data_IF_182440297040
#
_entry.id   IF_182440297040
#
_cell.length_a   1.000
_cell.length_b   1.000
_cell.length_c   1.000
_cell.angle_alpha   90.00
_cell.angle_beta   90.00
_cell.angle_gamma   90.00
#
_symmetry.space_group_name_H-M   'P 1'
#
loop_
_entity.id
_entity.type
_entity.pdbx_description
1 polymer ?
#
# COMPACT_ATOMS: atom_id res chain seq x y z
N UNK A 1 4.35 -5.57 -10.27
CA UNK A 1 4.54 -4.35 -11.22
C UNK A 1 4.85 -3.19 -10.10
N UNK A 2 6.05 -2.86 -10.48
CA UNK A 2 6.39 -1.79 -9.10
C UNK A 2 5.71 -0.54 -9.10
N UNK A 3 5.45 0.09 -7.52
CA UNK A 3 5.08 1.65 -7.21
C UNK A 3 5.44 2.68 -8.68
N UNK A 4 6.93 2.43 -9.30
CA UNK A 4 7.59 3.05 -9.77
C UNK A 4 7.09 3.00 -11.13
N UNK A 5 6.71 1.94 -11.76
CA UNK A 5 5.95 1.29 -13.37
C UNK A 5 4.79 1.88 -13.74
N UNK A 6 4.04 1.90 -12.34
CA UNK A 6 2.29 2.32 -12.68
C UNK A 6 2.52 4.32 -12.45
N UNK A 7 2.95 4.52 -11.70
CA UNK A 7 3.28 6.02 -11.67
C UNK A 7 4.07 6.55 -12.90
N UNK A 8 4.83 5.94 -13.42
CA UNK A 8 5.65 6.24 -14.79
C UNK A 8 4.70 6.21 -15.76
N UNK A 9 3.86 4.95 -16.14
CA UNK A 9 2.82 4.91 -17.15
C UNK A 9 2.22 5.85 -17.17
N UNK A 10 1.37 6.15 -16.13
CA UNK A 10 0.53 7.38 -16.39
C UNK A 10 1.04 8.71 -16.16
N UNK A 11 2.21 9.21 -15.71
CA UNK A 11 2.94 10.36 -16.25
C UNK A 11 3.24 9.96 -18.01
N UNK A 12 4.14 8.92 -18.29
CA UNK A 12 3.90 9.27 -19.81
C UNK A 12 2.67 9.07 -21.00
N UNK A 13 1.60 8.68 -19.83
CA UNK A 13 0.22 9.06 -20.63
C UNK A 13 0.02 10.42 -20.70
N UNK A 14 -0.07 10.99 -19.88
CA UNK A 14 -0.10 12.46 -19.30
C UNK A 14 0.82 13.66 -20.33
N UNK A 15 1.78 13.00 -20.82
CA UNK A 15 2.90 13.72 -21.92
C UNK A 15 1.76 13.42 -23.32
N UNK A 16 1.17 12.37 -23.41
CA UNK A 16 0.28 11.99 -24.74
C UNK A 16 -0.78 13.04 -24.89
N UNK A 17 -1.54 13.27 -23.72
CA UNK A 17 -2.62 14.08 -23.51
C UNK A 17 -2.01 15.57 -23.66
N UNK A 18 -1.19 15.83 -23.14
CA UNK A 18 -0.50 17.49 -23.22
C UNK A 18 -0.22 17.44 -24.91
N UNK A 19 0.34 16.65 -25.46
CA UNK A 19 0.68 17.07 -26.83
C UNK A 19 -0.64 16.82 -27.78
N UNK A 20 -1.46 15.71 -27.48
CA UNK A 20 -3.28 15.41 -27.87
C UNK A 20 -4.20 16.86 -28.12
N UNK A 21 -3.82 17.66 -26.80
CA UNK A 21 -4.65 18.89 -26.83
C UNK A 21 -4.44 20.01 -27.39
N UNK A 22 -3.17 20.49 -27.22
CA UNK A 22 -2.85 21.12 -28.24
C UNK A 22 -3.29 21.29 -29.82
N UNK A 23 -3.01 19.98 -30.17
CA UNK A 23 -2.88 19.35 -31.36
C UNK A 23 -4.56 19.35 -31.93
N UNK A 24 -5.64 18.82 -31.46
CA UNK A 24 -6.41 19.54 -31.05
C UNK A 24 -7.43 20.63 -31.30
N UNK A 25 -6.39 21.73 -30.73
CA UNK A 25 -7.12 22.76 -30.98
C UNK A 25 -6.71 23.78 -32.04
N UNK A 26 -5.62 23.07 -32.47
CA UNK A 26 -5.05 23.95 -33.68
C UNK A 26 -5.95 23.34 -34.40
N UNK A 27 -6.49 22.04 -34.98
CA UNK A 27 -7.32 21.29 -35.93
C UNK A 27 -8.72 22.07 -35.78
N UNK A 28 -9.45 22.48 -34.72
CA UNK A 28 -10.61 23.13 -34.28
C UNK A 28 -10.08 24.54 -34.96
N UNK A 29 -9.26 25.31 -34.92
CA UNK A 29 -8.98 26.44 -35.28
C UNK A 29 -8.83 26.49 -37.24
N UNK A 30 -8.27 25.27 -37.76
CA UNK A 30 -8.09 25.04 -39.01
C UNK A 30 -9.55 24.68 -39.81
N UNK A 31 -10.88 24.28 -38.78
CA UNK A 31 -12.16 24.21 -39.11
C UNK A 31 -12.75 25.49 -39.05
N UNK A 32 -12.27 25.89 -38.35
CA UNK A 32 -13.29 27.93 -38.33
C UNK A 32 -12.48 28.27 -39.04
N UNK A 33 -11.24 28.37 -39.88
CA UNK A 33 -10.77 29.12 -40.72
C UNK A 33 -10.72 28.10 -42.31
N UNK A 34 -12.13 27.06 -42.20
CA UNK A 34 -12.36 26.49 -43.44
C UNK A 34 -11.34 25.95 -44.19
N UNK A 35 -10.53 25.36 -43.74
CA UNK A 35 -9.03 24.57 -43.70
C UNK A 35 -9.69 23.02 -43.81
N UNK A 36 -10.14 22.70 -43.23
CA UNK A 36 -10.58 21.78 -43.20
C UNK A 36 -11.82 21.20 -42.74
N UNK A 37 -13.16 20.13 -43.26
CA UNK A 37 -14.16 20.55 -43.55
C UNK A 37 -14.71 19.78 -41.95
N UNK A 38 -14.17 18.76 -41.20
CA UNK A 38 -14.22 18.12 -40.42
C UNK A 38 -13.17 18.02 -39.29
N UNK A 39 -13.89 17.52 -37.72
CA UNK A 39 -12.65 17.03 -37.11
C UNK A 39 -12.49 15.13 -37.59
N UNK A 40 -11.08 14.95 -36.70
CA UNK A 40 -11.43 13.57 -37.09
C UNK A 40 -12.29 13.04 -35.98
N UNK A 41 -12.49 11.75 -36.35
CA UNK A 41 -14.01 10.74 -35.60
C UNK A 41 -13.14 10.31 -34.49
N UNK A 42 -13.91 10.60 -32.92
CA UNK A 42 -13.37 9.68 -32.04
C UNK A 42 -13.14 8.33 -31.76
N UNK A 43 -12.25 7.90 -31.15
CA UNK A 43 -11.96 6.49 -31.57
C UNK A 43 -12.82 5.52 -30.55
N UNK A 44 -13.08 6.01 -29.44
CA UNK A 44 -13.48 5.15 -28.06
C UNK A 44 -15.06 5.75 -28.28
N UNK A 45 -15.47 7.04 -28.38
CA UNK A 45 -16.78 7.60 -28.07
C UNK A 45 -17.41 7.97 -29.15
N UNK A 46 -18.92 8.09 -29.02
CA UNK A 46 -19.95 8.55 -30.20
C UNK A 46 -19.27 10.04 -30.79
N UNK A 47 -19.49 10.04 -32.49
CA UNK A 47 -19.57 11.33 -33.24
C UNK A 47 -20.23 11.84 -32.92
N UNK A 48 -21.11 12.10 -32.08
CA UNK A 48 -22.56 12.95 -31.30
C UNK A 48 -21.48 14.37 -30.38
N UNK A 49 -20.99 14.29 -30.21
CA UNK A 49 -20.15 15.89 -29.27
C UNK A 49 -20.17 16.81 -29.86
N UNK A 50 -20.74 17.70 -29.94
CA UNK A 50 -20.75 19.59 -30.14
C UNK A 50 -19.78 19.84 -29.85
N UNK A 51 -19.06 20.87 -30.84
CA UNK A 51 -17.44 21.07 -31.46
C UNK A 51 -17.69 22.14 -30.32
N UNK A 52 -18.55 22.43 -29.69
CA UNK A 52 -18.48 23.49 -28.60
C UNK A 52 -18.07 22.91 -27.76
N UNK A 53 -18.44 21.74 -27.00
CA UNK A 53 -18.46 20.96 -25.85
C UNK A 53 -17.08 20.60 -25.71
N UNK A 54 -16.55 20.34 -26.58
CA UNK A 54 -14.92 19.88 -27.00
C UNK A 54 -14.04 20.96 -26.94
N UNK A 55 -14.29 22.24 -27.26
CA UNK A 55 -13.59 23.29 -26.95
C UNK A 55 -13.54 24.04 -25.59
N UNK A 56 -14.67 23.58 -24.64
CA UNK A 56 -15.03 23.96 -23.11
C UNK A 56 -13.99 23.09 -22.42
N UNK A 57 -13.67 21.35 -23.22
CA UNK A 57 -13.26 20.34 -22.23
C UNK A 57 -11.29 20.20 -22.56
N UNK A 58 -11.66 21.37 -23.75
CA UNK A 58 -10.05 21.59 -24.21
C UNK A 58 -9.48 22.20 -23.70
N UNK A 59 -10.25 23.78 -23.28
CA UNK A 59 -9.73 24.31 -22.33
C UNK A 59 -9.21 24.35 -20.74
N UNK A 60 -10.33 23.87 -20.28
CA UNK A 60 -9.92 22.94 -18.99
C UNK A 60 -8.62 22.05 -18.63
N UNK A 61 -8.09 21.13 -19.52
CA UNK A 61 -8.09 19.81 -19.69
C UNK A 61 -6.90 19.89 -18.81
N UNK A 62 -6.18 20.54 -18.66
CA UNK A 62 -4.35 21.04 -17.43
C UNK A 62 -5.47 20.73 -16.44
N UNK A 63 -6.15 21.24 -15.65
CA UNK A 63 -6.45 21.19 -14.51
C UNK A 63 -7.63 19.74 -13.67
N UNK A 64 -8.18 19.47 -14.99
CA UNK A 64 -8.78 18.09 -15.09
C UNK A 64 -7.61 16.97 -14.68
N UNK A 65 -6.51 17.09 -15.76
CA UNK A 65 -5.36 16.20 -16.05
C UNK A 65 -4.72 16.50 -14.43
N UNK A 66 -4.27 17.63 -13.96
CA UNK A 66 -3.62 17.43 -12.34
C UNK A 66 -4.44 16.69 -11.80
N UNK A 67 -5.63 17.14 -11.34
CA UNK A 67 -6.47 16.43 -10.68
C UNK A 67 -6.35 14.84 -10.36
N UNK A 68 -6.66 14.51 -11.99
CA UNK A 68 -6.56 12.65 -11.60
C UNK A 68 -5.54 12.08 -11.51
N UNK A 69 -3.83 12.72 -12.11
CA UNK A 69 -2.51 12.34 -11.59
C UNK A 69 -2.81 12.68 -10.17
N UNK A 70 -3.01 13.61 -9.59
CA UNK A 70 -2.82 13.24 -8.65
C UNK A 70 -3.68 12.45 -7.18
N UNK A 71 -4.75 12.36 -7.64
CA UNK A 71 -5.81 10.91 -7.25
C UNK A 71 -4.75 9.54 -7.62
N UNK A 72 -4.31 9.52 -9.03
CA UNK A 72 -3.80 8.15 -9.04
C UNK A 72 -2.66 8.09 -8.09
N UNK A 73 -1.62 9.24 -8.07
CA UNK A 73 -0.49 9.44 -7.56
C UNK A 73 -0.74 8.69 -6.01
N UNK A 74 -1.42 9.14 -5.22
CA UNK A 74 -1.78 8.99 -4.31
C UNK A 74 -2.36 7.42 -3.59
N UNK A 75 -3.26 7.32 -4.82
CA UNK A 75 -3.79 5.71 -4.74
C UNK A 75 -2.89 4.82 -4.61
N UNK A 76 -1.87 5.16 -5.78
CA UNK A 76 -0.65 4.18 -5.49
C UNK A 76 0.00 3.75 -4.21
N UNK A 77 0.32 4.78 -4.03
CA UNK A 77 1.14 5.03 -2.79
C UNK A 77 0.41 3.75 -1.39
N UNK A 78 -1.04 4.06 -1.47
CA UNK A 78 -1.48 3.74 -0.43
C UNK A 78 -1.73 1.93 -1.04
N UNK A 79 -1.82 1.85 -2.08
CA UNK A 79 -1.95 0.45 -2.75
C UNK A 79 -0.45 -0.43 -2.17
N UNK A 80 0.91 0.62 -2.53
CA UNK A 80 2.08 0.31 -2.40
C UNK A 80 2.45 -0.33 -1.05
N UNK A 81 1.77 0.65 -0.31
CA UNK A 81 2.36 0.74 1.38
C UNK A 81 1.73 -0.84 1.81
N UNK A 82 0.39 -0.39 1.98
CA UNK A 82 -1.00 -1.83 2.41
C UNK A 82 0.17 -3.40 1.82
N UNK A 83 0.55 -3.03 0.30
CA UNK A 83 1.13 -4.32 0.01
C UNK A 83 2.09 -4.53 0.85
N UNK A 84 3.04 -3.40 0.95
CA UNK A 84 4.60 -4.07 1.42
C UNK A 84 4.32 -4.54 3.23
N UNK A 85 3.48 -3.68 3.41
CA UNK A 85 3.74 -3.81 5.17
C UNK A 85 2.91 -5.54 5.28
N UNK A 86 1.41 -5.76 4.77
CA UNK A 86 1.61 -7.11 4.22
C UNK A 86 2.48 -8.06 3.97
N UNK A 87 3.13 -7.83 3.04
CA UNK A 87 4.35 -9.00 2.54
C UNK A 87 5.42 -8.67 3.95
N UNK A 88 5.77 -7.92 4.12
CA UNK A 88 7.06 -8.21 5.30
C UNK A 88 6.32 -8.99 6.89
N UNK A 89 4.93 -8.37 7.48
CA UNK A 89 4.61 -9.17 8.18
C UNK A 89 4.32 -10.88 8.06
N UNK A 90 4.06 -11.52 7.02
CA UNK A 90 4.01 -12.62 6.08
C UNK A 90 5.24 -12.80 6.25
N UNK A 91 6.68 -12.25 5.87
CA UNK A 91 7.79 -13.16 5.88
C UNK A 91 7.99 -13.23 7.53
N UNK A 92 7.55 -12.56 8.50
CA UNK A 92 8.50 -12.32 9.76
C UNK A 92 7.87 -13.60 10.30
N UNK A 93 6.79 -14.37 10.31
CA UNK A 93 6.41 -15.40 10.96
C UNK A 93 5.39 -16.38 9.53
N UNK A 94 6.27 -17.60 10.30
CA UNK A 94 5.23 -18.75 9.68
C UNK A 94 3.74 -19.12 10.47
N UNK A 95 2.84 -18.01 9.33
CA UNK A 95 1.30 -18.93 9.73
C UNK A 95 0.85 -20.15 9.75
N UNK A 96 0.72 -21.15 10.46
CA UNK A 96 0.19 -21.93 9.99
C UNK A 96 -1.45 -22.17 9.38
N UNK A 97 -1.33 -22.65 8.27
CA UNK A 97 -2.97 -22.89 7.88
C UNK A 97 -3.73 -22.91 8.77
N UNK A 98 -5.21 -22.37 8.68
CA UNK A 98 -6.04 -22.41 9.66
C UNK A 98 -6.66 -23.55 9.92
N UNK A 99 -6.43 -24.56 9.26
CA UNK A 99 -7.01 -25.96 9.46
C UNK A 99 -6.64 -26.70 10.30
N UNK A 100 -4.78 -26.75 10.10
CA UNK A 100 -3.54 -26.78 11.19
C UNK A 100 -3.30 -26.10 12.59
N UNK A 101 -3.51 -25.05 12.30
CA UNK A 101 -4.14 -24.07 13.83
C UNK A 101 -5.03 -24.68 14.36
N UNK A 102 -6.16 -24.81 14.10
CA UNK A 102 -7.18 -25.29 14.68
C UNK A 102 -7.34 -27.01 15.14
N UNK A 103 -6.95 -27.89 13.97
CA UNK A 103 -6.23 -28.95 14.64
C UNK A 103 -5.29 -29.19 16.28
N UNK A 104 -4.02 -28.31 15.76
CA UNK A 104 -3.20 -28.17 16.72
C UNK A 104 -3.75 -27.84 18.12
N UNK A 105 -4.65 -26.74 18.37
CA UNK A 105 -5.39 -26.17 19.60
C UNK A 105 -6.44 -27.40 20.08
N UNK A 106 -6.88 -28.21 19.42
CA UNK A 106 -8.24 -28.70 19.50
C UNK A 106 -7.60 -30.36 20.01
N UNK A 107 -6.84 -31.10 19.33
CA UNK A 107 -6.48 -32.05 19.48
C UNK A 107 -4.88 -32.23 20.70
N UNK A 108 -4.48 -31.61 20.55
CA UNK A 108 -3.85 -31.44 21.86
C UNK A 108 -4.36 -31.34 23.57
N UNK A 109 -4.62 -32.92 23.50
CA UNK A 109 -5.78 -33.43 24.61
C UNK A 109 -4.50 -34.31 25.47
N UNK A 110 -3.53 -34.27 25.11
CA UNK A 110 -2.32 -34.91 26.21
C UNK A 110 -2.14 -34.31 27.64
N UNK A 111 -2.46 -34.48 28.86
CA UNK A 111 -2.15 -33.44 29.90
C UNK A 111 -0.90 -33.94 31.07
N UNK A 112 -0.50 -34.82 30.54
CA UNK A 112 0.41 -35.20 31.09
C UNK A 112 1.53 -34.65 30.87
N UNK A 113 2.22 -34.41 29.82
CA UNK A 113 3.36 -33.81 29.37
C UNK A 113 3.32 -32.35 29.83
N UNK A 114 2.27 -31.69 29.45
CA UNK A 114 1.87 -30.25 30.40
C UNK A 114 1.76 -30.16 31.24
N UNK A 115 1.28 -31.07 32.37
CA UNK A 115 1.43 -30.74 33.73
C UNK A 115 2.59 -31.13 34.11
N UNK A 116 3.71 -31.75 33.21
CA UNK A 116 5.24 -32.29 33.76
C UNK A 116 5.97 -31.26 33.54
N UNK A 117 5.64 -30.74 32.66
CA UNK A 117 7.09 -29.82 32.04
C UNK A 117 6.29 -28.25 32.72
N UNK A 118 5.27 -27.77 33.67
CA UNK A 118 4.56 -26.77 34.50
C UNK A 118 4.85 -27.16 35.78
N UNK A 119 5.68 -28.05 36.35
CA UNK A 119 6.23 -28.29 37.68
C UNK A 119 7.77 -27.96 37.75
N UNK A 120 8.08 -27.37 39.29
CA UNK A 120 9.44 -26.54 39.39
C UNK A 120 10.28 -27.67 38.28
N UNK A 121 11.41 -26.51 37.73
CA UNK A 121 12.39 -27.20 37.30
C UNK A 121 13.22 -28.17 38.59
N UNK A 122 13.99 -29.41 38.23
CA UNK A 122 15.08 -30.37 38.92
C UNK A 122 16.10 -30.30 37.76
N UNK A 123 16.71 -30.02 37.66
CA UNK A 123 18.03 -30.25 36.61
C UNK A 123 18.54 -31.71 36.82
N UNK A 124 18.27 -32.48 38.26
CA UNK A 124 18.32 -34.07 37.52
C UNK A 124 17.29 -34.88 36.89
N UNK A 125 16.03 -33.85 36.31
CA UNK A 125 15.37 -35.04 35.70
C UNK A 125 15.05 -34.13 34.25
N UNK A 126 16.47 -33.58 33.76
CA UNK A 126 16.47 -32.86 32.24
C UNK A 126 15.81 -33.64 31.67
N UNK A 127 16.54 -34.96 31.03
CA UNK A 127 15.90 -35.88 30.33
C UNK A 127 14.64 -36.44 30.25
N UNK A 128 13.76 -36.49 31.66
CA UNK A 128 12.40 -36.48 31.71
C UNK A 128 11.79 -34.97 30.86
N UNK A 129 12.38 -33.95 31.02
CA UNK A 129 11.83 -32.83 30.42
C UNK A 129 12.05 -32.86 29.29
N UNK A 130 13.13 -33.19 28.27
CA UNK A 130 13.45 -33.26 26.98
C UNK A 130 12.42 -34.63 26.21
N UNK A 131 11.99 -35.17 26.74
CA UNK A 131 11.21 -36.71 26.53
C UNK A 131 9.97 -35.69 25.97
N UNK A 132 9.31 -35.44 27.37
CA UNK A 132 7.93 -35.02 27.39
C UNK A 132 7.82 -33.81 26.74
N UNK A 133 8.98 -32.99 26.32
CA UNK A 133 9.32 -31.44 24.81
C UNK A 133 9.06 -32.00 23.53
N UNK A 134 9.26 -33.58 23.51
CA UNK A 134 9.42 -34.52 22.24
C UNK A 134 7.94 -34.81 21.74
N UNK A 135 7.57 -35.20 23.14
CA UNK A 135 6.00 -35.54 23.28
C UNK A 135 4.90 -34.76 22.37
N UNK A 136 5.51 -33.04 23.15
CA UNK A 136 4.55 -32.14 22.55
C UNK A 136 4.90 -31.57 21.19
N UNK A 137 6.19 -31.80 20.82
CA UNK A 137 6.50 -31.41 19.41
C UNK A 137 6.18 -32.04 18.66
N UNK A 138 5.70 -33.80 18.73
CA UNK A 138 5.25 -34.86 17.88
C UNK A 138 4.10 -34.45 17.90
N UNK A 139 3.00 -34.07 19.12
CA UNK A 139 1.58 -33.37 18.95
C UNK A 139 0.94 -31.87 18.64
N UNK A 140 2.26 -31.43 17.36
CA UNK A 140 2.07 -30.45 17.13
C UNK A 140 1.41 -29.17 18.14
N UNK A 141 2.59 -29.21 19.51
CA UNK A 141 2.05 -28.37 20.09
C UNK A 141 2.65 -27.19 19.57
N UNK A 142 1.46 -25.92 19.75
CA UNK A 142 2.19 -24.56 19.86
C UNK A 142 2.76 -23.71 21.08
N UNK A 143 3.79 -23.18 21.14
CA UNK A 143 3.87 -22.31 22.10
C UNK A 143 3.20 -21.08 22.14
N UNK A 144 2.83 -21.12 23.57
CA UNK A 144 1.98 -19.42 23.86
C UNK A 144 2.51 -18.39 23.62
N UNK A 145 3.97 -18.32 23.02
CA UNK A 145 4.54 -17.51 22.50
C UNK A 145 4.39 -17.18 21.39
N UNK A 146 4.35 -18.60 20.37
CA UNK A 146 3.92 -18.50 18.68
C UNK A 146 2.36 -18.67 18.93
N UNK A 147 1.83 -19.21 19.55
CA UNK A 147 0.43 -18.50 19.64
C UNK A 147 0.30 -16.89 19.79
N UNK A 148 0.56 -16.15 20.61
CA UNK A 148 0.98 -14.33 20.70
C UNK A 148 1.00 -14.29 19.90
N UNK A 149 1.95 -14.41 19.10
CA UNK A 149 2.57 -14.10 17.70
C UNK A 149 1.67 -14.05 16.76
N UNK A 150 1.22 -15.21 16.32
CA UNK A 150 0.20 -15.78 15.02
C UNK A 150 -0.80 -14.61 15.20
N UNK A 151 -1.62 -14.59 16.42
CA UNK A 151 -2.76 -13.54 17.03
C UNK A 151 -2.31 -12.36 16.63
N UNK A 152 -1.31 -11.48 17.35
CA UNK A 152 -1.13 -10.36 17.15
C UNK A 152 -0.41 -10.05 15.32
N UNK A 153 0.36 -11.03 14.81
CA UNK A 153 0.40 -10.88 13.00
C UNK A 153 -0.96 -10.59 12.63
N UNK A 154 -2.10 -11.99 12.52
CA UNK A 154 -3.56 -11.75 12.03
C UNK A 154 -4.25 -9.99 12.52
N UNK A 155 -4.20 -10.01 13.83
CA UNK A 155 -4.34 -8.96 13.79
C UNK A 155 -4.00 -7.34 13.16
N UNK A 156 -2.90 -7.38 12.83
CA UNK A 156 -1.59 -6.46 12.25
C UNK A 156 -2.15 -6.46 10.99
N UNK A 157 -2.39 -7.79 10.15
CA UNK A 157 -2.69 -8.26 8.77
C UNK A 157 -4.18 -7.04 8.98
N UNK A 158 -5.02 -7.25 9.44
CA UNK A 158 -6.38 -6.85 9.57
C UNK A 158 -6.42 -5.33 9.45
N UNK A 159 -5.72 -4.95 10.46
CA UNK A 159 -5.60 -3.29 10.84
C UNK A 159 -5.09 -2.75 9.67
N UNK A 160 -3.90 -3.33 8.63
CA UNK A 160 -3.47 -3.44 7.41
C UNK A 160 -4.80 -2.73 6.25
N UNK A 161 -5.35 -3.83 6.65
CA UNK A 161 -6.24 -3.72 5.36
C UNK A 161 -7.38 -2.58 5.80
N UNK A 162 -7.68 -2.32 6.62
CA UNK A 162 -8.43 -1.54 7.07
C UNK A 162 -7.66 0.00 7.24
N UNK A 163 -6.35 0.57 6.91
CA UNK A 163 -5.92 1.28 7.42
C UNK A 163 -6.17 2.08 6.33
N UNK A 164 -6.56 3.73 7.07
CA UNK A 164 -6.94 4.76 5.86
C UNK A 164 -5.67 5.87 6.16
N UNK A 165 -6.04 6.39 4.97
CA UNK A 165 -4.86 7.87 4.63
C UNK A 165 -4.21 8.45 5.80
N UNK A 166 -5.38 8.76 6.38
CA UNK A 166 -5.16 9.62 7.79
C UNK A 166 -4.07 9.12 8.99
N UNK A 167 -4.52 7.92 9.35
CA UNK A 167 -3.83 6.68 10.21
C UNK A 167 -2.15 6.41 9.59
N UNK A 168 -2.09 6.41 8.50
CA UNK A 168 -0.70 6.11 8.19
C UNK A 168 0.33 6.41 8.91
N UNK A 169 0.57 7.85 9.35
CA UNK A 169 2.04 8.42 10.35
C UNK A 169 1.93 7.70 11.27
N UNK A 170 0.54 7.97 12.13
CA UNK A 170 0.50 7.44 13.46
C UNK A 170 0.61 5.87 13.46
N UNK A 171 0.01 5.32 12.50
CA UNK A 171 0.55 3.64 12.32
C UNK A 171 1.80 3.45 12.39
N UNK A 172 2.89 3.73 11.62
CA UNK A 172 4.35 3.42 11.31
C UNK A 172 5.00 4.25 12.20
N UNK A 173 4.50 5.26 12.72
CA UNK A 173 5.11 5.48 14.19
C UNK A 173 4.63 4.75 15.37
N UNK A 174 3.57 4.18 15.92
CA UNK A 174 2.98 3.97 16.64
C UNK A 174 3.09 2.40 16.84
N UNK A 175 3.30 1.75 15.20
CA UNK A 175 3.05 0.20 15.60
C UNK A 175 4.72 0.00 14.79
N UNK A 176 4.81 0.27 13.44
CA UNK A 176 6.04 -0.01 12.97
C UNK A 176 7.05 0.54 13.66
N UNK A 177 6.98 1.25 14.66
CA UNK A 177 8.18 2.15 15.34
C UNK A 177 8.86 3.18 14.41
N UNK A 178 8.31 3.19 13.07
CA UNK A 178 9.76 4.10 12.09
C UNK A 178 9.54 5.36 12.81
N UNK A 179 10.48 6.09 12.93
CA UNK A 179 10.51 7.36 12.94
C UNK A 179 10.06 8.43 11.52
N UNK A 180 9.22 9.09 11.57
CA UNK A 180 8.96 10.19 10.71
C UNK A 180 9.09 11.59 10.99
N UNK A 181 10.02 12.75 10.22
CA UNK A 181 9.91 13.49 10.59
C UNK A 181 8.95 14.79 10.89
N UNK A 182 8.53 15.37 11.32
CA UNK A 182 7.58 16.46 11.34
C UNK A 182 7.41 17.19 10.08
N UNK A 183 8.03 17.39 9.45
CA UNK A 183 8.05 17.93 7.88
C UNK A 183 7.55 16.74 7.03
N UNK A 184 8.01 15.29 6.90
CA UNK A 184 7.00 14.60 6.50
C UNK A 184 5.72 14.47 7.16
N UNK A 185 5.42 14.63 8.02
CA UNK A 185 4.07 14.45 8.69
C UNK A 185 3.35 15.10 8.24
N UNK A 186 3.53 16.71 8.17
CA UNK A 186 2.72 17.77 7.79
C UNK A 186 3.13 17.36 6.41
N UNK A 187 3.97 17.54 5.89
CA UNK A 187 3.81 17.17 4.19
C UNK A 187 2.69 16.26 3.58
N UNK A 188 2.37 14.61 4.39
CA UNK A 188 1.83 13.74 4.30
C UNK A 188 0.29 14.59 4.34
N UNK A 189 0.46 14.67 5.59
CA UNK A 189 -1.09 15.27 6.23
C UNK A 189 -1.69 16.71 5.10
N UNK A 190 -0.82 17.62 4.49
CA UNK A 190 -1.04 18.48 3.22
C UNK A 190 -1.31 17.50 2.11
N UNK A 191 -1.09 16.63 1.88
CA UNK A 191 -1.56 16.31 0.17
C UNK A 191 -2.60 15.23 0.72
N UNK A 192 -2.96 14.38 1.57
CA UNK A 192 -3.92 13.72 2.18
C UNK A 192 -5.26 14.76 2.43
N UNK A 193 -5.04 16.17 2.41
CA UNK A 193 -6.38 17.07 3.12
C UNK A 193 -6.08 16.89 1.63
N UNK A 194 -5.45 17.72 0.59
CA UNK A 194 -5.75 18.20 -0.84
C UNK A 194 -6.73 16.56 -1.37
N UNK A 195 -6.49 15.33 -1.47
CA UNK A 195 -6.60 14.51 -1.91
C UNK A 195 -8.23 14.36 -1.27
N UNK A 196 -8.11 14.67 -0.26
CA UNK A 196 -9.81 14.25 0.08
C UNK A 196 -10.95 15.68 0.26
N UNK A 197 -10.28 16.87 -0.27
CA UNK A 197 -10.73 17.72 -0.90
C UNK A 197 -11.44 17.49 -2.12
N UNK A 198 -10.55 16.75 -3.02
CA UNK A 198 -10.45 16.75 -4.21
C UNK A 198 -11.45 15.65 -4.55
N UNK A 199 -11.99 14.29 -3.88
CA UNK A 199 -12.44 13.53 -2.74
C UNK A 199 -14.58 13.83 -2.99
N UNK A 200 -14.33 14.82 -2.40
CA UNK A 200 -16.12 15.56 -1.43
C UNK A 200 -16.10 16.78 -2.90
N UNK A 201 -15.44 16.53 -3.88
CA UNK A 201 -16.26 17.48 -4.60
C UNK A 201 -15.51 18.92 -4.55
N UNK A 202 -14.67 19.45 -3.63
CA UNK A 202 -14.49 20.70 -2.71
C UNK A 202 -13.63 21.48 -4.09
N UNK A 203 -13.85 21.76 -5.22
CA UNK A 203 -12.70 21.66 -6.78
C UNK A 203 -11.64 22.44 -6.11
N UNK A 204 -10.17 22.37 -5.61
CA UNK A 204 -8.87 22.84 -5.78
C UNK A 204 -8.26 23.16 -6.76
N UNK A 205 -7.79 24.09 -6.77
CA UNK A 205 -6.69 24.06 -8.03
C UNK A 205 -5.90 23.27 -7.64
N UNK A 206 -5.67 22.58 -8.77
CA UNK A 206 -4.38 21.28 -8.65
C UNK A 206 -3.53 21.72 -9.93
N UNK A 207 -2.23 22.44 -9.50
CA UNK A 207 -1.65 22.23 -10.70
C UNK A 207 -0.66 21.45 -10.97
N UNK A 208 -0.09 20.76 -12.06
CA UNK A 208 1.08 20.18 -12.53
C UNK A 208 1.88 19.96 -11.82
N UNK A 209 2.66 21.39 -11.47
CA UNK A 209 3.66 21.48 -10.49
C UNK A 209 3.63 20.56 -9.09
N UNK A 210 2.31 21.14 -8.59
CA UNK A 210 1.59 20.49 -7.46
C UNK A 210 1.59 18.62 -7.53
N UNK A 211 1.39 18.21 -8.56
CA UNK A 211 1.76 17.11 -9.12
C UNK A 211 2.80 15.98 -8.61
N UNK A 212 3.50 16.97 -9.02
CA UNK A 212 5.13 16.76 -9.11
C UNK A 212 5.57 16.39 -8.18
N UNK A 213 5.55 17.18 -7.37
CA UNK A 213 6.05 17.56 -6.25
C UNK A 213 5.31 16.28 -4.99
N UNK A 214 3.57 16.34 -5.03
CA UNK A 214 3.51 15.18 -4.39
C UNK A 214 4.05 14.09 -4.62
N UNK A 215 3.92 13.78 -6.16
CA UNK A 215 4.50 12.67 -6.82
C UNK A 215 5.91 12.55 -5.90
N UNK A 216 7.07 13.37 -6.20
CA UNK A 216 8.14 13.10 -6.11
C UNK A 216 7.97 13.27 -4.39
N UNK A 217 7.50 13.40 -3.54
CA UNK A 217 7.28 13.59 -2.44
C UNK A 217 6.70 11.77 -1.70
N UNK A 218 5.82 11.20 -2.54
CA UNK A 218 4.91 9.95 -1.57
C UNK A 218 5.75 8.81 -2.35
N UNK A 219 6.82 9.66 -3.29
CA UNK A 219 7.70 7.87 -3.92
C UNK A 219 9.17 8.22 -3.04
N UNK A 220 9.77 9.45 -2.42
CA UNK A 220 10.73 8.87 -1.18
C UNK A 220 10.05 8.75 0.02
N UNK A 221 9.17 8.97 0.26
CA UNK A 221 8.72 8.37 1.46
C UNK A 221 8.01 7.02 1.13
N UNK A 222 7.95 6.45 0.53
CA UNK A 222 7.38 5.08 -0.11
C UNK A 222 8.95 4.75 0.42
N UNK A 223 10.24 4.74 -0.16
CA UNK A 223 11.41 4.73 -0.17
C UNK A 223 11.81 4.32 0.96
N UNK A 224 11.77 5.32 2.02
CA UNK A 224 11.88 5.20 3.31
C UNK A 224 11.38 4.52 4.33
N UNK A 225 10.05 4.01 3.82
CA UNK A 225 9.50 3.17 4.40
C UNK A 225 9.84 1.42 3.77
N UNK A 226 10.15 1.37 2.66
CA UNK A 226 10.23 -0.18 2.12
C UNK A 226 11.55 -0.05 3.02
N UNK A 227 13.07 0.51 2.57
CA UNK A 227 14.59 0.38 3.64
C UNK A 227 14.24 0.08 4.83
N UNK A 228 13.83 1.08 5.40
CA UNK A 228 13.23 1.02 7.04
C UNK A 228 12.23 -0.78 7.02
N UNK A 229 11.53 -0.89 6.56
CA UNK A 229 11.02 -2.17 6.72
C UNK A 229 11.96 -4.04 6.66
N UNK A 230 12.98 -3.24 5.27
CA UNK A 230 13.70 -4.31 4.93
C UNK A 230 14.84 -4.60 6.03
N UNK A 231 15.34 -3.39 6.31
CA UNK A 231 16.29 -3.48 7.17
C UNK A 231 15.71 -3.99 8.78
N UNK A 232 14.52 -3.84 9.22
CA UNK A 232 14.29 -4.00 10.94
C UNK A 232 13.44 -5.90 10.69
N UNK A 233 12.74 -6.01 9.68
CA UNK A 233 11.43 -6.47 9.53
C UNK A 233 11.99 -8.02 8.70
N UNK A 234 13.08 -7.83 7.88
CA UNK A 234 13.15 -9.06 7.05
C UNK A 234 14.35 -9.74 7.85
N UNK A 235 13.91 -11.37 7.73
CA UNK A 235 14.92 -12.03 8.71
C UNK A 235 16.40 -11.83 7.53
N UNK A 236 17.60 -12.28 8.03
CA UNK A 236 18.63 -12.14 7.26
C UNK A 236 19.20 -13.69 7.57
N UNK A 237 18.67 -14.22 5.94
CA UNK A 237 18.81 -15.65 6.09
C UNK A 237 20.40 -16.38 6.29
N UNK A 238 21.27 -15.52 6.70
CA UNK A 238 22.42 -16.21 7.36
C UNK A 238 23.27 -15.86 8.61
N UNK A 239 21.93 -15.22 9.36
CA UNK A 239 22.17 -14.79 10.56
C UNK A 239 21.92 -16.04 11.32
N UNK A 240 22.84 -16.67 12.41
CA UNK A 240 22.96 -17.69 13.45
C UNK A 240 22.84 -17.71 14.85
N UNK A 241 21.83 -17.74 15.25
CA UNK A 241 21.56 -17.41 16.32
C UNK A 241 21.82 -18.26 17.52
#
# INVERSE_FOLDING_TARGET
MTLQTQVQSIFDFAVVVCHSIPALKLQMKLLDEGKITKLPDPDYFEANNPTTKLREQADGYKDKLATYLFLSSFAFFENYLGSALKEVLALSVSIPEKETLKSSLTNNTNTKPKKILRSTYDARHMQRYEKYSRELDAENYIHPNDLVSIIAVESLIKTIVDLKANQIPDFLINTIKMDISDSDKKSFGTYRQLRNDIAHGDNPTVTMRKVKEANKFLRKFATQIDEFLIEHYVKIKNYIT
#
